data_IF_328761198307
#
_entry.id   IF_328761198307
#
_cell.length_a   1.000
_cell.length_b   1.000
_cell.length_c   1.000
_cell.angle_alpha   90.00
_cell.angle_beta   90.00
_cell.angle_gamma   90.00
#
_symmetry.space_group_name_H-M   'P 1'
#
loop_
_entity.id
_entity.type
_entity.pdbx_description
1 polymer ?
#
# COMPACT_ATOMS: atom_id res chain seq x y z
N UNK A 1 -36.23 -17.09 4.39
CA UNK A 1 -35.94 -17.80 5.82
C UNK A 1 -34.73 -17.90 6.74
N UNK A 2 -33.77 -17.79 5.41
CA UNK A 2 -32.10 -17.32 5.73
C UNK A 2 -32.57 -15.83 6.95
N UNK A 3 -33.47 -14.68 6.28
CA UNK A 3 -33.65 -13.75 7.06
C UNK A 3 -33.77 -13.40 8.23
N UNK A 4 -34.92 -14.23 8.54
CA UNK A 4 -35.27 -14.49 9.25
C UNK A 4 -34.74 -15.36 10.73
N UNK A 5 -33.85 -16.23 10.21
CA UNK A 5 -32.94 -16.99 11.16
C UNK A 5 -31.97 -15.83 11.59
N UNK A 6 -31.47 -14.89 10.44
CA UNK A 6 -30.80 -13.87 10.95
C UNK A 6 -31.03 -13.25 12.36
N UNK A 7 -32.73 -12.32 12.02
CA UNK A 7 -32.88 -11.92 12.70
C UNK A 7 -33.21 -12.27 14.30
N UNK A 8 -33.43 -13.76 14.35
CA UNK A 8 -33.76 -14.16 15.77
C UNK A 8 -32.13 -14.11 16.25
N UNK A 9 -31.25 -14.82 15.55
CA UNK A 9 -29.54 -15.18 16.05
C UNK A 9 -28.94 -13.69 16.23
N UNK A 10 -29.52 -12.53 15.82
CA UNK A 10 -28.76 -11.19 16.28
C UNK A 10 -29.13 -10.20 17.92
N UNK A 11 -30.49 -11.55 17.83
CA UNK A 11 -31.02 -10.90 19.57
C UNK A 11 -29.91 -12.03 20.69
N UNK A 12 -28.95 -12.59 20.67
CA UNK A 12 -28.38 -13.10 20.92
C UNK A 12 -26.90 -12.92 20.30
N UNK A 13 -26.78 -12.43 19.56
CA UNK A 13 -24.82 -12.60 18.64
C UNK A 13 -24.47 -10.88 18.99
N UNK A 14 -23.68 -10.31 19.64
CA UNK A 14 -22.91 -8.89 19.58
C UNK A 14 -22.93 -8.43 18.85
N UNK A 15 -21.74 -9.16 17.80
CA UNK A 15 -20.82 -9.30 17.01
C UNK A 15 -21.27 -9.02 15.42
N UNK A 16 -22.65 -9.36 15.33
CA UNK A 16 -23.37 -9.22 14.28
C UNK A 16 -23.68 -11.13 13.52
N UNK A 17 -24.35 -11.51 12.80
CA UNK A 17 -24.87 -12.54 11.83
C UNK A 17 -24.34 -12.20 10.28
N UNK A 18 -23.73 -13.45 10.13
CA UNK A 18 -23.34 -13.52 8.88
C UNK A 18 -24.30 -14.28 8.17
N UNK A 19 -24.45 -14.04 6.66
CA UNK A 19 -25.21 -15.20 5.68
C UNK A 19 -24.30 -15.73 4.74
N UNK A 20 -24.00 -16.47 4.78
CA UNK A 20 -23.21 -17.35 3.63
C UNK A 20 -23.93 -18.49 2.74
N UNK A 21 -23.57 -18.26 1.67
CA UNK A 21 -23.56 -19.86 0.49
C UNK A 21 -22.94 -20.85 0.95
N UNK A 22 -23.49 -22.35 1.01
CA UNK A 22 -22.23 -23.50 0.89
C UNK A 22 -21.34 -23.86 -0.20
N UNK A 23 -21.87 -23.02 -1.64
CA UNK A 23 -21.05 -23.28 -2.38
C UNK A 23 -21.25 -22.35 -3.06
N UNK A 24 -20.64 -21.88 -4.43
CA UNK A 24 -20.39 -21.22 -5.27
C UNK A 24 -20.40 -22.13 -6.58
N UNK A 25 -20.97 -21.59 -7.90
CA UNK A 25 -20.78 -21.99 -8.89
C UNK A 25 -20.03 -21.05 -9.67
N UNK A 26 -18.83 -21.03 -10.45
CA UNK A 26 -18.09 -20.34 -11.34
C UNK A 26 -19.33 -19.95 -12.81
N UNK A 27 -18.71 -18.62 -12.80
CA UNK A 27 -19.76 -17.95 -14.06
C UNK A 27 -18.51 -17.97 -14.81
N UNK A 28 -18.90 -17.61 -16.37
CA UNK A 28 -18.08 -17.88 -17.62
C UNK A 28 -17.13 -16.56 -17.45
N UNK A 29 -17.66 -15.50 -16.40
CA UNK A 29 -17.16 -14.17 -16.48
C UNK A 29 -16.68 -13.66 -14.97
N UNK A 30 -16.35 -15.16 -14.33
CA UNK A 30 -15.30 -15.22 -13.15
C UNK A 30 -15.79 -15.02 -11.59
N UNK A 31 -16.73 -13.98 -11.69
CA UNK A 31 -18.18 -13.90 -10.79
C UNK A 31 -18.79 -14.88 -10.32
N UNK A 32 -18.41 -15.76 -9.21
CA UNK A 32 -19.06 -16.82 -9.08
C UNK A 32 -20.47 -16.71 -8.20
N UNK A 33 -21.54 -17.09 -9.08
CA UNK A 33 -22.79 -16.83 -8.22
C UNK A 33 -22.84 -17.70 -7.23
N UNK A 34 -23.77 -17.53 -6.10
CA UNK A 34 -23.78 -18.36 -4.84
C UNK A 34 -24.63 -19.32 -5.04
N UNK A 35 -24.35 -20.65 -4.93
CA UNK A 35 -25.62 -21.90 -5.13
C UNK A 35 -25.46 -22.52 -4.04
N UNK A 36 -26.67 -23.13 -3.85
CA UNK A 36 -26.77 -24.11 -2.50
C UNK A 36 -27.66 -23.32 -1.37
N UNK A 37 -27.79 -24.15 -0.29
CA UNK A 37 -28.46 -23.76 1.10
C UNK A 37 -27.14 -22.35 1.54
N UNK A 38 -28.43 -21.70 1.81
CA UNK A 38 -27.48 -20.78 2.91
C UNK A 38 -27.56 -20.68 4.07
N UNK A 39 -26.34 -20.81 4.70
CA UNK A 39 -25.67 -21.15 5.88
C UNK A 39 -26.00 -19.52 6.74
N UNK A 40 -26.73 -19.44 8.10
CA UNK A 40 -26.38 -18.51 9.19
C UNK A 40 -25.59 -18.56 10.37
N UNK A 41 -24.18 -17.68 10.17
CA UNK A 41 -23.58 -17.84 11.44
C UNK A 41 -24.10 -16.59 12.31
N UNK A 42 -23.52 -17.22 13.36
CA UNK A 42 -23.34 -16.05 14.59
C UNK A 42 -22.15 -16.38 15.82
N UNK A 43 -21.71 -15.76 16.42
CA UNK A 43 -21.05 -15.77 17.59
C UNK A 43 -21.22 -16.02 18.83
N UNK A 44 -21.69 -16.36 20.08
CA UNK A 44 -21.92 -16.88 21.53
C UNK A 44 -20.73 -16.47 22.17
N UNK A 45 -20.19 -15.24 23.08
CA UNK A 45 -19.04 -15.45 24.23
C UNK A 45 -19.31 -16.79 24.89
N UNK A 46 -18.35 -17.27 24.72
CA UNK A 46 -18.00 -18.28 25.96
C UNK A 46 -17.88 -17.82 27.68
N UNK A 47 -19.15 -17.09 27.91
CA UNK A 47 -19.04 -16.37 29.60
C UNK A 47 -19.71 -17.38 30.38
N UNK A 48 -20.19 -17.13 31.46
CA UNK A 48 -20.94 -17.95 32.65
C UNK A 48 -22.25 -18.01 32.08
N UNK A 49 -23.13 -17.64 30.84
CA UNK A 49 -24.11 -17.55 30.92
C UNK A 49 -24.41 -17.59 29.39
N UNK A 50 -23.23 -18.70 28.69
CA UNK A 50 -23.65 -19.16 27.71
C UNK A 50 -24.63 -20.42 27.29
N UNK A 51 -24.53 -21.00 28.13
CA UNK A 51 -25.61 -22.17 28.22
C UNK A 51 -27.01 -21.70 28.47
N UNK A 52 -27.74 -20.64 29.28
CA UNK A 52 -28.96 -20.35 29.27
C UNK A 52 -29.19 -19.57 28.02
N UNK A 53 -27.70 -18.92 27.14
CA UNK A 53 -27.77 -17.94 26.19
C UNK A 53 -28.36 -18.93 24.73
N UNK A 54 -27.11 -19.94 24.67
CA UNK A 54 -27.82 -21.20 23.95
C UNK A 54 -29.52 -21.51 24.31
N UNK A 55 -29.68 -22.06 25.26
CA UNK A 55 -31.26 -22.72 25.46
C UNK A 55 -32.11 -21.78 24.73
N UNK A 56 -32.35 -20.45 25.16
CA UNK A 56 -33.07 -19.46 24.85
C UNK A 56 -32.55 -19.18 23.51
N UNK A 57 -31.82 -19.43 22.43
CA UNK A 57 -31.37 -19.23 21.14
C UNK A 57 -31.97 -20.66 20.64
N UNK A 58 -32.17 -21.63 20.91
CA UNK A 58 -32.50 -23.10 19.98
C UNK A 58 -34.56 -22.73 20.61
N UNK A 59 -34.73 -22.48 21.84
CA UNK A 59 -35.86 -21.98 22.02
C UNK A 59 -36.60 -21.40 20.51
N UNK A 60 -36.20 -20.11 20.29
CA UNK A 60 -36.20 -19.19 19.65
C UNK A 60 -36.32 -19.26 17.83
N UNK A 61 -35.15 -20.80 17.59
CA UNK A 61 -35.27 -20.93 16.52
C UNK A 61 -35.95 -22.51 16.55
N UNK A 62 -36.62 -22.97 17.36
CA UNK A 62 -37.59 -24.14 17.36
C UNK A 62 -39.14 -23.15 17.14
N UNK A 63 -39.38 -22.16 17.96
CA UNK A 63 -40.67 -21.28 17.11
C UNK A 63 -40.75 -21.11 15.88
N UNK A 64 -39.44 -20.74 15.34
CA UNK A 64 -39.75 -20.09 13.87
C UNK A 64 -39.09 -21.70 13.30
N UNK A 65 -39.12 -22.20 13.36
CA UNK A 65 -39.21 -24.14 12.82
C UNK A 65 -40.32 -24.08 12.76
N UNK A 66 -41.51 -23.54 13.89
CA UNK A 66 -42.48 -24.24 13.56
C UNK A 66 -43.99 -23.47 12.09
N UNK A 67 -43.13 -22.65 11.41
CA UNK A 67 -43.71 -21.63 10.35
C UNK A 67 -43.40 -22.14 9.73
N UNK A 68 -42.35 -22.92 9.26
CA UNK A 68 -41.22 -23.67 8.40
C UNK A 68 -39.89 -24.35 9.07
N UNK A 69 -40.19 -26.02 8.78
CA UNK A 69 -39.27 -26.74 9.38
C UNK A 69 -37.48 -25.76 8.86
N UNK A 70 -36.68 -25.71 10.14
CA UNK A 70 -35.21 -26.04 10.30
C UNK A 70 -34.18 -26.82 10.22
N UNK A 71 -33.30 -26.95 9.67
CA UNK A 71 -32.31 -27.58 10.35
C UNK A 71 -31.79 -27.21 11.72
N UNK A 72 -31.44 -28.78 12.93
CA UNK A 72 -31.36 -28.36 14.03
C UNK A 72 -29.92 -27.30 13.51
N UNK A 73 -29.99 -26.21 14.78
CA UNK A 73 -28.45 -25.28 14.90
C UNK A 73 -27.48 -26.06 15.16
N UNK A 74 -25.93 -26.29 15.10
CA UNK A 74 -25.08 -26.85 15.25
C UNK A 74 -23.96 -25.67 16.06
N UNK A 75 -23.90 -25.91 17.10
CA UNK A 75 -22.71 -25.43 17.78
C UNK A 75 -21.48 -25.79 17.76
N UNK A 76 -20.54 -24.92 17.65
CA UNK A 76 -19.11 -25.61 17.78
C UNK A 76 -18.32 -24.74 18.65
N UNK A 77 -17.45 -25.20 19.24
CA UNK A 77 -16.62 -24.11 20.29
C UNK A 77 -15.68 -24.01 19.33
N UNK A 78 -15.35 -22.59 19.78
CA UNK A 78 -14.08 -22.22 18.84
C UNK A 78 -12.85 -21.83 19.73
N UNK A 79 -12.12 -22.39 19.95
CA UNK A 79 -10.84 -22.47 21.14
C UNK A 79 -10.01 -20.95 20.44
N UNK A 80 -9.82 -20.02 21.14
CA UNK A 80 -9.29 -18.58 21.00
C UNK A 80 -7.55 -18.86 20.29
N UNK A 81 -7.28 -19.72 20.99
CA UNK A 81 -5.87 -20.25 20.81
C UNK A 81 -5.47 -20.31 19.55
N UNK A 82 -6.17 -20.53 18.20
CA UNK A 82 -5.68 -21.09 17.24
C UNK A 82 -5.86 -20.24 15.86
N UNK A 83 -6.28 -19.30 15.90
CA UNK A 83 -6.65 -18.12 15.04
C UNK A 83 -5.12 -17.91 14.49
N UNK A 84 -4.76 -17.02 15.01
CA UNK A 84 -3.20 -16.31 15.59
C UNK A 84 -2.21 -17.78 14.99
N UNK A 85 -2.10 -18.70 15.58
CA UNK A 85 -1.01 -19.44 15.20
C UNK A 85 -1.53 -20.10 14.12
N UNK A 86 -2.31 -20.85 13.39
CA UNK A 86 -3.27 -21.48 11.99
C UNK A 86 -2.63 -20.52 10.71
N UNK A 87 -3.10 -19.03 11.14
CA UNK A 87 -2.40 -18.02 10.29
C UNK A 87 -1.40 -17.46 10.16
N UNK A 88 -0.62 -17.80 11.31
CA UNK A 88 1.27 -17.69 10.99
C UNK A 88 1.72 -18.29 10.19
N UNK A 89 1.31 -19.82 10.42
CA UNK A 89 1.54 -20.93 9.67
C UNK A 89 1.66 -20.90 8.01
N UNK A 90 0.24 -20.26 7.35
CA UNK A 90 0.54 -19.80 6.19
C UNK A 90 1.90 -18.80 5.38
N UNK A 91 2.19 -17.98 6.34
CA UNK A 91 3.42 -16.96 6.15
C UNK A 91 4.61 -17.45 5.83
N UNK A 92 5.60 -17.40 5.01
CA UNK A 92 6.25 -17.76 3.98
C UNK A 92 7.62 -16.04 3.66
N UNK A 93 8.71 -16.43 3.81
CA UNK A 93 9.70 -15.24 3.57
C UNK A 93 9.22 -15.17 2.00
N UNK A 94 9.23 -13.84 1.62
CA UNK A 94 8.75 -13.20 0.09
C UNK A 94 9.60 -12.86 0.02
N UNK A 95 10.89 -13.37 -2.04
CA UNK A 95 12.01 -12.99 -2.02
C UNK A 95 11.43 -11.67 -2.91
N UNK A 96 11.59 -10.41 -3.16
CA UNK A 96 11.34 -9.06 -3.68
C UNK A 96 12.55 -8.91 -4.21
N UNK A 97 12.20 -8.57 -5.85
CA UNK A 97 13.25 -8.26 -6.71
C UNK A 97 14.55 -8.89 -6.60
N UNK A 98 15.49 -8.56 -6.42
CA UNK A 98 16.67 -9.09 -6.75
C UNK A 98 17.18 -8.86 -5.38
N UNK A 99 17.55 -7.57 -4.59
CA UNK A 99 17.54 -7.51 -3.12
C UNK A 99 17.32 -7.84 -1.88
N UNK A 100 15.98 -7.69 -1.98
CA UNK A 100 14.73 -7.72 -0.95
C UNK A 100 13.93 -8.91 -0.49
N UNK A 101 13.84 -9.02 0.44
CA UNK A 101 13.32 -10.51 1.05
C UNK A 101 12.26 -9.91 2.37
N UNK A 102 10.93 -10.11 2.21
CA UNK A 102 9.96 -9.84 3.18
C UNK A 102 10.17 -11.25 4.24
N UNK A 103 10.28 -10.90 5.74
CA UNK A 103 10.52 -11.93 6.53
C UNK A 103 9.24 -11.53 7.96
N UNK A 104 8.20 -12.41 7.87
CA UNK A 104 7.03 -12.35 9.22
C UNK A 104 8.27 -11.97 10.15
N UNK A 105 7.99 -11.19 11.39
CA UNK A 105 8.77 -11.29 12.73
C UNK A 105 8.37 -12.08 13.18
N UNK A 106 8.24 -13.20 13.35
CA UNK A 106 8.01 -14.46 14.21
C UNK A 106 9.09 -15.71 13.48
N UNK A 107 9.52 -14.87 12.39
CA UNK A 107 10.42 -15.96 11.16
C UNK A 107 11.82 -15.60 11.72
N UNK A 108 12.45 -16.19 11.52
CA UNK A 108 13.65 -16.81 11.05
C UNK A 108 14.16 -16.00 9.71
N UNK A 109 15.65 -15.00 10.08
CA UNK A 109 15.44 -14.54 8.72
C UNK A 109 16.37 -15.63 7.99
N UNK A 110 16.01 -16.07 6.76
CA UNK A 110 16.75 -17.09 5.62
C UNK A 110 17.85 -16.56 5.66
N UNK A 111 19.35 -17.80 5.14
CA UNK A 111 20.17 -17.21 5.34
C UNK A 111 20.06 -16.69 3.50
N UNK A 112 21.51 -16.11 3.21
CA UNK A 112 21.39 -15.67 1.90
C UNK A 112 21.34 -14.29 1.73
N UNK A 113 22.30 -13.58 0.46
CA UNK A 113 22.75 -12.31 0.77
C UNK A 113 21.44 -11.26 0.36
N UNK A 114 20.42 -11.53 0.79
CA UNK A 114 19.33 -10.72 0.36
C UNK A 114 18.86 -9.25 1.87
N UNK A 115 18.32 -8.42 1.53
CA UNK A 115 18.72 -7.20 2.54
C UNK A 115 16.47 -7.75 3.41
N UNK A 116 16.80 -8.07 4.82
CA UNK A 116 15.38 -8.19 5.37
C UNK A 116 14.54 -7.51 5.32
N UNK A 117 13.32 -7.21 5.20
CA UNK A 117 12.71 -6.19 6.09
C UNK A 117 11.56 -7.37 6.91
N UNK A 118 11.87 -6.80 8.18
CA UNK A 118 10.71 -7.59 9.11
C UNK A 118 9.52 -7.03 9.39
N UNK A 119 8.28 -7.78 9.46
CA UNK A 119 7.00 -6.99 9.13
C UNK A 119 6.55 -8.02 10.07
N UNK A 120 5.63 -7.26 11.54
CA UNK A 120 4.27 -7.93 11.83
C UNK A 120 3.48 -7.57 11.09
N UNK A 121 2.49 -8.54 10.31
CA UNK A 121 1.24 -8.01 9.47
C UNK A 121 0.22 -7.14 10.23
N UNK A 122 -0.18 -7.62 11.56
CA UNK A 122 -1.01 -7.26 12.64
C UNK A 122 -1.86 -6.48 11.74
N UNK A 123 -3.38 -5.36 12.01
CA UNK A 123 -4.12 -5.44 11.69
C UNK A 123 -4.03 -4.07 10.53
N UNK A 124 -2.77 -3.64 10.45
CA UNK A 124 -2.30 -2.58 9.26
C UNK A 124 -2.22 -3.11 8.17
N UNK A 125 -2.72 -2.08 6.99
CA UNK A 125 -2.40 -2.94 5.58
C UNK A 125 -0.80 -2.54 5.28
N UNK A 126 -0.41 -3.27 4.35
CA UNK A 126 0.91 -3.54 3.99
C UNK A 126 1.41 -4.72 4.73
N UNK A 127 0.83 -5.57 4.66
CA UNK A 127 1.66 -7.06 5.02
C UNK A 127 3.20 -7.95 4.28
N UNK A 128 2.96 -6.84 3.29
CA UNK A 128 3.98 -7.40 1.99
C UNK A 128 3.23 -8.74 0.90
N UNK A 129 2.59 -9.04 1.82
CA UNK A 129 1.71 -10.34 0.69
C UNK A 129 1.19 -9.88 -0.45
N UNK A 130 0.52 -8.22 -0.68
CA UNK A 130 -0.26 -8.25 -2.05
C UNK A 130 0.57 -7.75 -2.48
N UNK A 131 0.16 -8.23 -3.84
CA UNK A 131 0.93 -7.61 -4.93
C UNK A 131 1.31 -6.09 -5.44
N UNK A 132 0.29 -4.98 -5.07
CA UNK A 132 0.22 -4.21 -5.06
C UNK A 132 1.89 -3.29 -4.29
N UNK A 133 2.27 -3.93 -2.92
CA UNK A 133 3.32 -3.94 -2.22
C UNK A 133 4.73 -4.13 -2.49
N UNK A 134 4.41 -5.49 -3.50
CA UNK A 134 5.56 -5.99 -4.03
C UNK A 134 5.88 -5.05 -5.08
N UNK A 135 4.72 -4.92 -5.95
CA UNK A 135 5.27 -3.92 -7.02
C UNK A 135 5.77 -2.84 -6.46
N UNK A 136 5.73 -2.07 -5.44
CA UNK A 136 5.98 -1.31 -5.03
C UNK A 136 7.64 -1.21 -5.09
N UNK A 137 7.95 -2.09 -3.77
CA UNK A 137 9.17 -2.58 -3.56
C UNK A 137 10.08 -2.99 -4.62
N UNK A 138 9.53 -3.57 -5.76
CA UNK A 138 10.51 -3.94 -6.92
C UNK A 138 10.85 -2.23 -7.55
N UNK A 139 9.99 -1.88 -7.78
CA UNK A 139 10.07 -0.11 -8.48
C UNK A 139 11.26 0.38 -7.44
N UNK A 140 11.08 0.48 -6.10
CA UNK A 140 12.06 1.30 -5.28
C UNK A 140 13.35 0.53 -5.37
N UNK A 141 13.55 -0.39 -5.25
CA UNK A 141 14.70 -1.30 -5.71
C UNK A 141 15.54 -0.44 -6.99
N UNK A 142 14.57 -0.43 -8.31
CA UNK A 142 15.27 -0.21 -9.20
C UNK A 142 15.47 1.19 -9.54
N UNK A 143 14.51 2.22 -8.70
CA UNK A 143 15.29 4.01 -8.51
C UNK A 143 16.28 3.98 -7.40
N UNK A 144 16.06 3.32 -6.22
CA UNK A 144 17.62 2.93 -5.95
C UNK A 144 19.18 2.83 -6.67
N UNK A 145 18.65 1.95 -7.57
CA UNK A 145 19.90 1.16 -8.15
C UNK A 145 19.91 2.25 -9.07
N UNK A 146 18.64 2.94 -10.22
CA UNK A 146 19.39 4.16 -10.57
C UNK A 146 19.96 5.27 -10.68
N UNK A 147 19.21 5.61 -9.47
CA UNK A 147 19.29 7.37 -8.39
C UNK A 147 21.10 6.77 -7.67
N UNK A 148 21.10 5.86 -7.50
CA UNK A 148 22.60 5.60 -6.49
C UNK A 148 22.83 6.18 -4.96
N UNK A 149 22.09 7.13 -5.49
CA UNK A 149 22.16 8.24 -3.22
C UNK A 149 20.73 8.57 -3.37
N UNK A 150 19.79 7.69 -2.80
CA UNK A 150 18.72 8.09 -2.42
C UNK A 150 18.78 8.82 -0.99
N UNK A 151 18.32 10.40 -0.97
CA UNK A 151 18.78 10.99 -0.02
C UNK A 151 17.26 10.99 0.68
N UNK A 152 15.55 11.79 0.51
CA UNK A 152 15.13 11.67 1.13
C UNK A 152 14.02 11.15 0.33
N UNK A 153 12.62 10.61 1.22
CA UNK A 153 11.42 9.64 0.96
C UNK A 153 10.47 10.16 1.78
N UNK A 154 9.50 10.27 1.07
CA UNK A 154 7.80 10.69 1.26
C UNK A 154 7.42 9.40 1.03
N UNK A 155 6.36 8.77 2.19
CA UNK A 155 5.57 7.43 1.71
C UNK A 155 4.27 8.26 2.33
N UNK A 156 3.23 8.14 1.58
CA UNK A 156 1.91 8.77 2.02
C UNK A 156 1.02 7.67 1.74
N UNK A 157 0.21 7.56 3.22
CA UNK A 157 -0.65 6.67 3.27
C UNK A 157 0.59 5.37 3.87
N UNK A 158 1.50 5.48 4.68
CA UNK A 158 2.28 4.35 5.09
C UNK A 158 1.91 2.91 5.36
N UNK A 159 1.08 2.80 6.11
CA UNK A 159 0.53 1.63 6.86
C UNK A 159 1.40 1.14 7.50
N UNK A 160 1.88 0.43 7.35
CA UNK A 160 2.90 -0.42 8.21
C UNK A 160 4.18 -0.20 8.20
N UNK A 161 4.07 0.96 7.56
CA UNK A 161 5.68 1.52 7.07
C UNK A 161 6.91 0.51 6.31
N UNK A 162 6.31 -0.53 5.78
CA UNK A 162 7.38 -1.63 4.75
C UNK A 162 7.84 -0.46 3.70
N UNK A 163 7.31 0.23 3.12
CA UNK A 163 7.75 0.92 1.89
C UNK A 163 9.00 2.00 2.49
N UNK A 164 8.39 2.80 3.38
CA UNK A 164 9.64 3.39 4.27
C UNK A 164 10.62 2.79 4.71
N UNK A 165 10.63 1.43 5.42
CA UNK A 165 11.50 0.75 6.04
C UNK A 165 12.51 -0.04 4.92
N UNK A 166 11.92 -0.46 3.90
CA UNK A 166 12.70 -0.67 2.38
C UNK A 166 13.95 0.07 1.87
N UNK A 167 13.01 1.49 1.64
CA UNK A 167 14.09 2.50 0.99
C UNK A 167 14.98 2.47 1.99
N UNK A 168 14.96 3.16 3.19
CA UNK A 168 15.66 3.29 4.22
C UNK A 168 16.93 2.01 4.17
N UNK A 169 16.82 0.41 4.38
CA UNK A 169 17.74 -0.30 3.71
C UNK A 169 18.07 -0.46 2.94
N UNK A 170 17.54 0.04 1.54
CA UNK A 170 18.18 0.11 0.49
C UNK A 170 19.34 1.26 0.25
N UNK A 171 19.24 2.41 1.08
CA UNK A 171 20.39 3.20 1.38
C UNK A 171 19.73 5.07 1.26
N UNK A 172 18.74 5.05 1.57
CA UNK A 172 17.92 6.15 1.91
C UNK A 172 18.62 6.87 2.83
N UNK A 173 18.99 8.54 3.01
CA UNK A 173 19.73 9.11 4.18
C UNK A 173 17.84 9.26 4.98
N UNK A 174 16.91 9.71 4.90
CA UNK A 174 15.97 9.74 5.56
C UNK A 174 14.51 9.22 5.01
N UNK A 175 13.59 8.99 5.97
CA UNK A 175 11.91 8.60 5.23
C UNK A 175 11.06 9.65 6.19
N UNK A 176 10.50 10.16 5.41
CA UNK A 176 8.84 10.89 6.41
C UNK A 176 7.77 9.81 6.22
N UNK A 177 7.20 8.81 6.54
CA UNK A 177 6.15 7.94 6.45
C UNK A 177 5.10 9.05 7.22
N UNK A 178 3.82 8.95 6.55
CA UNK A 178 2.69 9.77 6.62
C UNK A 178 1.15 8.63 6.27
N UNK A 179 0.18 8.65 7.77
CA UNK A 179 -0.84 8.14 7.48
C UNK A 179 -1.66 8.80 8.30
N UNK A 180 -3.31 8.95 7.82
CA UNK A 180 -4.40 9.41 8.75
C UNK A 180 -4.59 8.46 9.52
N UNK A 181 -4.52 7.19 9.63
CA UNK A 181 -4.90 6.28 10.67
C UNK A 181 -4.28 6.39 11.84
N UNK A 182 -4.55 6.79 12.90
CA UNK A 182 -3.44 5.95 14.10
C UNK A 182 -2.98 5.05 14.75
N UNK A 183 -3.75 4.20 13.96
CA UNK A 183 -3.20 2.43 14.41
C UNK A 183 -2.22 2.59 13.04
N UNK A 184 -2.21 2.89 12.16
CA UNK A 184 -0.99 2.61 11.14
C UNK A 184 0.03 3.06 11.59
N UNK A 185 -0.10 4.34 12.45
CA UNK A 185 1.37 4.90 12.64
C UNK A 185 1.80 4.18 14.06
N UNK A 186 1.03 3.79 14.81
CA UNK A 186 1.77 2.92 16.16
C UNK A 186 2.80 1.78 14.93
N UNK A 187 1.68 0.89 14.29
CA UNK A 187 2.41 -0.45 13.55
C UNK A 187 3.30 0.29 12.82
N UNK A 188 3.38 1.11 11.84
CA UNK A 188 5.10 1.58 11.42
C UNK A 188 6.08 1.47 12.39
N UNK A 189 5.63 2.23 13.61
CA UNK A 189 6.96 2.70 14.78
C UNK A 189 7.95 1.17 15.41
N UNK A 190 6.28 0.20 15.26
CA UNK A 190 6.86 -1.00 15.72
C UNK A 190 7.45 -1.56 15.10
N UNK A 191 7.17 -1.99 13.62
CA UNK A 191 8.21 -2.18 12.46
C UNK A 191 9.57 -1.70 12.09
N UNK A 192 9.34 -0.59 12.33
CA UNK A 192 10.65 0.07 12.40
C UNK A 192 11.64 -0.24 13.59
N UNK A 193 11.13 -0.04 14.55
CA UNK A 193 11.79 -0.73 15.80
C UNK A 193 12.31 -2.23 15.53
N UNK A 194 11.71 -3.62 15.07
CA UNK A 194 11.75 -4.61 14.59
C UNK A 194 12.97 -4.54 13.42
N UNK A 195 12.99 -3.74 12.99
CA UNK A 195 14.33 -3.22 11.56
C UNK A 195 15.31 -2.62 12.11
N UNK A 196 15.33 -2.48 13.68
CA UNK A 196 16.80 -1.83 14.20
C UNK A 196 16.97 0.04 13.58
N UNK A 197 15.36 0.66 12.92
CA UNK A 197 15.29 1.66 12.41
C UNK A 197 15.05 2.36 13.51
N UNK A 198 15.90 3.25 14.14
CA UNK A 198 15.57 3.65 15.63
C UNK A 198 15.57 5.78 15.55
N UNK A 199 16.11 5.97 14.32
CA UNK A 199 16.58 7.17 13.79
C UNK A 199 16.04 7.23 11.79
N UNK A 200 15.83 7.94 11.34
CA UNK A 200 16.04 8.67 10.08
C UNK A 200 14.71 8.14 9.32
N UNK A 201 13.63 7.84 10.44
CA UNK A 201 12.50 8.09 10.07
C UNK A 201 11.66 8.64 10.84
N UNK A 202 11.16 9.50 10.24
CA UNK A 202 9.54 9.96 11.37
C UNK A 202 8.43 9.72 10.12
N UNK A 203 7.67 9.52 11.36
CA UNK A 203 6.32 8.87 10.57
C UNK A 203 5.06 10.12 12.14
N UNK A 204 4.46 10.64 11.25
CA UNK A 204 3.08 11.47 11.53
C UNK A 204 2.05 11.45 11.05
N UNK A 205 1.14 11.50 11.63
CA UNK A 205 -0.41 12.26 11.54
C UNK A 205 -0.54 12.98 10.46
N UNK A 206 -1.13 12.62 9.16
CA UNK A 206 -1.51 13.53 7.63
C UNK A 206 -1.42 13.17 6.62
N UNK A 207 -1.61 13.78 5.51
CA UNK A 207 -1.39 13.24 3.78
C UNK A 207 -0.09 14.81 3.61
N UNK A 208 -0.54 15.03 2.10
CA UNK A 208 -0.01 15.74 1.31
C UNK A 208 -0.62 17.01 2.03
N UNK A 209 -1.83 17.38 2.45
CA UNK A 209 -1.94 19.10 2.91
C UNK A 209 -0.68 19.19 3.99
N UNK A 210 -0.58 18.55 4.92
CA UNK A 210 0.24 18.80 6.19
C UNK A 210 1.49 18.61 5.96
N UNK A 211 1.96 18.00 4.98
CA UNK A 211 3.67 17.93 4.40
C UNK A 211 3.64 19.41 3.41
N UNK A 212 3.12 19.76 2.81
CA UNK A 212 2.91 21.09 1.75
C UNK A 212 3.24 22.64 2.82
N UNK A 213 2.06 22.12 3.99
CA UNK A 213 1.90 23.35 4.85
C UNK A 213 3.43 23.20 5.88
N UNK A 214 4.37 22.05 5.92
CA UNK A 214 5.65 22.13 6.34
C UNK A 214 5.54 21.90 8.32
N UNK A 215 4.20 20.98 8.29
CA UNK A 215 4.22 20.19 9.62
C UNK A 215 5.32 19.59 9.82
N UNK A 216 5.98 18.69 8.87
CA UNK A 216 7.00 17.89 8.98
C UNK A 216 8.07 18.49 8.15
N UNK A 217 9.82 17.24 8.69
CA UNK A 217 11.03 18.20 8.43
C UNK A 217 11.45 17.99 7.17
N UNK A 218 10.70 17.43 6.69
CA UNK A 218 10.42 17.24 4.12
C UNK A 218 9.25 17.95 4.16
N UNK A 219 9.47 18.48 3.27
CA UNK A 219 8.15 19.35 2.14
C UNK A 219 8.23 18.59 0.78
N UNK A 220 9.67 18.29 0.20
CA UNK A 220 9.64 17.54 -1.30
C UNK A 220 11.05 16.80 -0.85
N UNK A 221 10.65 15.65 -1.69
CA UNK A 221 12.08 14.24 -2.21
C UNK A 221 12.18 14.05 -3.26
N UNK A 222 13.19 13.12 -3.71
CA UNK A 222 13.66 12.50 -4.47
C UNK A 222 12.86 11.79 -5.10
N UNK A 223 12.27 10.73 -3.76
CA UNK A 223 11.23 9.68 -4.23
C UNK A 223 10.16 9.98 -3.16
N UNK A 224 8.90 9.83 -4.13
CA UNK A 224 7.64 9.81 -3.05
C UNK A 224 6.86 8.65 -3.17
N UNK A 225 6.25 8.33 -2.30
CA UNK A 225 5.56 6.48 -2.85
C UNK A 225 4.08 7.02 -2.24
N UNK A 226 3.25 6.33 -2.55
CA UNK A 226 1.69 6.15 -2.55
C UNK A 226 0.78 5.02 -2.79
N UNK A 227 0.99 3.99 -1.98
CA UNK A 227 0.23 2.76 -2.01
C UNK A 227 -1.37 2.72 -1.77
N UNK A 228 -2.64 3.48 -2.03
CA UNK A 228 -3.46 3.67 -1.72
C UNK A 228 -4.79 3.23 -3.07
N UNK A 229 -5.47 3.61 -2.32
CA UNK A 229 -7.03 3.28 -3.39
C UNK A 229 -6.57 4.18 -4.38
N UNK A 230 -7.33 4.02 -5.63
CA UNK A 230 -7.42 5.15 -6.71
C UNK A 230 -7.35 6.01 -6.85
N UNK A 231 -9.36 5.70 -6.15
CA UNK A 231 -10.03 6.78 -6.03
C UNK A 231 -9.23 8.04 -4.69
N UNK A 232 -8.80 7.71 -3.86
CA UNK A 232 -7.99 8.78 -3.37
C UNK A 232 -6.34 9.73 -3.83
N UNK A 233 -5.65 8.47 -4.58
CA UNK A 233 -4.79 8.86 -5.50
C UNK A 233 -5.20 9.83 -6.21
N UNK A 234 -6.30 10.03 -7.20
CA UNK A 234 -6.56 10.88 -8.00
C UNK A 234 -6.92 11.94 -7.40
N UNK A 235 -7.40 11.94 -6.21
CA UNK A 235 -7.79 13.38 -5.02
C UNK A 235 -6.36 14.12 -4.96
N UNK A 236 -5.34 12.92 -4.57
CA UNK A 236 -4.05 13.21 -4.04
C UNK A 236 -3.59 14.30 -5.23
N UNK A 237 -3.55 13.47 -6.29
CA UNK A 237 -2.68 14.45 -7.25
C UNK A 237 -3.63 15.39 -7.60
N UNK A 238 -5.06 15.72 -7.56
CA UNK A 238 -5.24 16.98 -7.90
C UNK A 238 -5.15 18.16 -6.44
N UNK A 239 -4.82 16.76 -4.98
CA UNK A 239 -4.28 18.00 -4.20
C UNK A 239 -2.81 18.87 -4.40
N UNK A 240 -2.10 18.72 -5.46
CA UNK A 240 -0.74 18.88 -5.22
C UNK A 240 -0.08 17.67 -4.53
N UNK A 241 0.17 16.42 -4.65
CA UNK A 241 0.68 15.65 -4.93
C UNK A 241 2.58 15.37 -5.38
N UNK A 242 1.85 15.82 -6.38
CA UNK A 242 3.52 16.29 -7.64
C UNK A 242 4.20 17.43 -6.80
N UNK A 243 3.81 18.24 -6.15
CA UNK A 243 4.15 19.17 -5.99
C UNK A 243 5.32 18.44 -4.72
N UNK A 244 5.40 17.67 -3.98
CA UNK A 244 6.23 16.68 -3.53
C UNK A 244 7.66 16.40 -3.81
N UNK A 245 7.22 15.94 -5.10
CA UNK A 245 8.31 14.97 -5.80
C UNK A 245 9.53 16.43 -5.80
N UNK A 246 10.71 16.42 -5.72
CA UNK A 246 11.86 17.26 -6.30
C UNK A 246 11.64 17.57 -7.98
N UNK A 247 12.21 18.34 -8.60
CA UNK A 247 12.81 18.23 -10.16
C UNK A 247 13.42 17.07 -10.52
N UNK A 248 13.19 16.40 -11.62
CA UNK A 248 13.88 14.96 -12.08
C UNK A 248 13.70 14.19 -11.06
N UNK A 249 12.80 13.89 -9.64
CA UNK A 249 12.45 13.00 -8.95
C UNK A 249 11.15 12.29 -9.81
N UNK A 250 10.78 11.14 -8.84
CA UNK A 250 10.00 9.90 -8.98
C UNK A 250 9.32 9.61 -8.01
N UNK A 251 7.65 9.58 -8.51
CA UNK A 251 6.43 9.40 -7.61
C UNK A 251 6.34 7.81 -8.14
N UNK A 252 6.39 6.92 -7.18
CA UNK A 252 5.09 5.73 -7.41
C UNK A 252 4.01 5.38 -6.61
N UNK A 253 3.11 4.95 -7.60
CA UNK A 253 1.55 4.96 -7.24
C UNK A 253 1.40 3.29 -7.31
N UNK A 254 0.67 3.06 -6.14
CA UNK A 254 -0.03 1.30 -6.50
C UNK A 254 -1.42 1.76 -5.39
N UNK A 255 -1.89 0.73 -5.63
CA UNK A 255 -3.40 0.49 -5.42
C UNK A 255 -4.29 0.63 -6.39
N UNK A 256 -3.98 0.46 -7.22
CA UNK A 256 -4.69 0.48 -8.67
C UNK A 256 -4.92 -0.50 -9.24
N UNK A 257 -6.47 -1.31 -9.85
CA UNK A 257 -6.58 -1.85 -10.66
C UNK A 257 -6.42 -1.67 -11.88
N UNK A 258 -6.07 -2.92 -12.60
CA UNK A 258 -5.57 -2.47 -14.04
C UNK A 258 -6.80 -1.83 -14.94
N UNK A 259 -8.02 -1.84 -14.49
CA UNK A 259 -9.31 -1.08 -15.22
C UNK A 259 -9.11 -0.01 -15.03
N UNK A 260 -8.94 1.19 -14.13
CA UNK A 260 -8.09 2.07 -13.64
C UNK A 260 -7.45 3.02 -13.64
N UNK A 261 -6.07 1.82 -14.50
CA UNK A 261 -4.74 2.81 -14.60
C UNK A 261 -5.02 3.81 -15.27
N UNK A 262 -5.83 3.64 -16.41
CA UNK A 262 -5.98 4.88 -17.54
C UNK A 262 -6.20 6.65 -16.95
N UNK A 263 -7.01 6.26 -15.92
CA UNK A 263 -7.44 6.99 -15.29
C UNK A 263 -6.52 8.03 -14.68
N UNK A 264 -6.02 6.85 -13.55
CA UNK A 264 -4.58 7.76 -12.72
C UNK A 264 -3.34 7.97 -13.88
N UNK A 265 -3.23 7.22 -14.94
CA UNK A 265 -2.27 8.32 -15.55
C UNK A 265 -2.53 9.53 -16.08
N UNK A 266 -4.08 9.23 -17.03
CA UNK A 266 -4.02 10.94 -17.38
C UNK A 266 -4.60 11.82 -16.64
N UNK A 267 -4.82 11.78 -15.42
CA UNK A 267 -4.50 12.58 -14.25
C UNK A 267 -3.43 12.90 -13.64
N UNK A 268 -2.39 11.84 -13.69
CA UNK A 268 -0.66 12.09 -13.77
C UNK A 268 -0.06 13.56 -14.83
N UNK A 269 -1.12 12.88 -15.79
CA UNK A 269 -0.06 14.00 -17.28
C UNK A 269 -0.64 15.37 -17.09
N UNK A 270 -1.94 15.54 -16.60
CA UNK A 270 -2.70 16.68 -16.51
C UNK A 270 -2.15 17.77 -15.63
N UNK A 271 -1.39 17.00 -14.86
CA UNK A 271 -0.42 17.30 -14.10
C UNK A 271 1.08 17.80 -14.07
N UNK A 272 1.21 17.63 -15.24
CA UNK A 272 2.73 17.89 -15.78
C UNK A 272 3.86 16.59 -15.36
N UNK A 273 3.25 15.17 -15.19
CA UNK A 273 3.97 14.46 -14.49
C UNK A 273 4.04 13.26 -15.65
N UNK A 274 5.33 12.60 -16.01
CA UNK A 274 5.87 11.83 -16.61
C UNK A 274 5.64 10.17 -16.42
N UNK A 275 4.95 9.40 -17.47
CA UNK A 275 4.80 7.67 -16.76
C UNK A 275 6.28 6.94 -17.72
N UNK A 276 7.36 6.78 -16.81
CA UNK A 276 8.40 5.98 -16.66
C UNK A 276 8.18 5.01 -17.30
N UNK A 277 7.19 3.58 -16.04
CA UNK A 277 7.06 2.55 -16.63
C UNK A 277 5.92 2.32 -15.01
N UNK A 278 5.41 1.21 -15.99
CA UNK A 278 3.85 0.21 -15.90
C UNK A 278 4.56 -0.65 -15.14
N UNK A 279 4.18 -1.53 -14.31
CA UNK A 279 3.91 -3.11 -13.72
C UNK A 279 2.51 -3.31 -13.73
N UNK A 280 2.70 -5.06 -13.49
CA UNK A 280 1.18 -5.19 -13.36
C UNK A 280 1.53 -6.71 -12.46
N UNK A 281 1.10 -7.04 -11.36
CA UNK A 281 0.81 -8.07 -10.89
C UNK A 281 -0.62 -8.98 -10.76
N UNK A 282 -1.17 -10.04 -11.40
CA UNK A 282 -2.51 -9.99 -11.47
C UNK A 282 -3.39 -9.13 -12.37
N UNK A 283 -4.25 -8.61 -11.09
CA UNK A 283 -5.48 -6.99 -11.74
C UNK A 283 -4.61 -6.23 -11.08
N UNK A 284 -3.59 -5.59 -10.48
CA UNK A 284 -2.40 -4.88 -9.50
C UNK A 284 -2.04 -4.11 -10.62
N UNK A 285 -1.49 -2.48 -10.22
CA UNK A 285 -0.54 -1.96 -11.30
C UNK A 285 -0.28 -1.03 -10.53
N UNK A 286 1.50 -1.08 -10.73
CA UNK A 286 2.23 0.15 -9.77
C UNK A 286 2.65 1.19 -10.75
N UNK A 287 2.92 2.46 -11.07
CA UNK A 287 3.01 3.09 -12.00
C UNK A 287 4.21 4.14 -11.55
N UNK A 288 5.28 4.08 -11.91
CA UNK A 288 6.45 4.75 -11.81
C UNK A 288 6.45 5.85 -12.60
N UNK A 289 6.13 7.34 -11.78
CA UNK A 289 6.50 8.56 -12.79
C UNK A 289 6.96 9.47 -12.95
N UNK A 290 7.30 10.13 -13.52
CA UNK A 290 8.94 11.01 -13.15
C UNK A 290 8.33 12.72 -13.69
N UNK A 291 9.08 13.32 -12.00
CA UNK A 291 8.81 15.03 -12.58
C UNK A 291 9.83 15.28 -13.56
N UNK A 292 9.19 16.00 -14.51
CA UNK A 292 10.40 16.41 -15.24
C UNK A 292 11.50 17.83 -14.56
N UNK A 293 12.92 17.27 -14.72
CA UNK A 293 13.84 18.65 -14.11
C UNK A 293 13.58 19.92 -14.78
N UNK A 294 13.52 21.32 -14.05
CA UNK A 294 12.99 21.98 -15.07
C UNK A 294 14.66 22.18 -16.11
N UNK A 295 14.11 22.31 -17.24
CA UNK A 295 14.61 22.89 -18.36
C UNK A 295 15.79 23.96 -18.03
N UNK A 296 16.65 23.59 -17.81
CA UNK A 296 17.74 24.77 -17.33
C UNK A 296 17.99 25.75 -18.75
N UNK A 297 17.26 26.98 -18.28
CA UNK A 297 17.14 28.28 -19.04
C UNK A 297 18.47 28.84 -19.67
N UNK A 298 19.32 27.97 -20.57
CA UNK A 298 20.59 28.26 -21.19
C UNK A 298 19.78 29.88 -21.67
N UNK A 299 20.15 30.63 -21.09
CA UNK A 299 20.03 31.80 -21.75
C UNK A 299 20.82 31.75 -23.35
N UNK A 300 20.20 32.56 -24.01
CA UNK A 300 21.03 32.99 -25.44
C UNK A 300 22.30 32.93 -25.12
N UNK A 301 23.70 32.47 -25.51
CA UNK A 301 24.90 32.65 -25.68
C UNK A 301 25.01 34.26 -26.43
N UNK A 302 25.30 34.82 -25.71
CA UNK A 302 25.38 36.37 -26.30
C UNK A 302 27.15 36.05 -26.89
N UNK A 303 26.52 35.18 -28.25
CA UNK A 303 28.21 35.57 -28.95
C UNK A 303 28.43 36.95 -29.03
N UNK A 304 29.43 37.31 -28.41
CA UNK A 304 30.31 38.63 -28.62
C UNK A 304 30.74 38.75 -29.82
N UNK A 305 30.75 38.93 -30.80
CA UNK A 305 31.35 38.89 -31.93
C UNK A 305 32.18 40.18 -31.46
N UNK A 306 33.64 40.36 -31.66
CA UNK A 306 34.29 41.39 -31.44
C UNK A 306 33.99 41.81 -33.10
N UNK A 307 33.89 43.13 -33.46
CA UNK A 307 34.17 43.80 -34.55
C UNK A 307 35.70 43.28 -34.93
N UNK A 308 35.78 42.95 -35.99
CA UNK A 308 37.05 42.30 -36.94
C UNK A 308 37.87 43.86 -37.30
N UNK A 309 39.12 44.08 -36.67
CA UNK A 309 39.87 45.65 -37.40
C UNK A 309 39.95 45.30 -38.32
N UNK A 310 40.14 46.10 -39.39
CA UNK A 310 40.52 46.14 -40.86
C UNK A 310 41.79 46.17 -40.51
N UNK A 311 42.34 45.17 -41.68
CA UNK A 311 43.99 44.79 -42.32
C UNK A 311 44.19 46.04 -43.28
N UNK A 312 45.03 46.85 -42.88
CA UNK A 312 45.63 47.42 -43.82
C UNK A 312 46.18 46.73 -44.85
N UNK A 313 46.94 47.16 -46.59
CA UNK A 313 47.05 46.04 -47.29
C UNK A 313 48.88 46.38 -47.38
N UNK A 314 49.74 45.33 -46.98
CA UNK A 314 51.12 45.24 -46.76
C UNK A 314 51.90 45.83 -48.61
N UNK A 315 52.32 46.27 -49.32
CA UNK A 315 52.54 46.37 -50.40
C UNK A 315 54.13 45.58 -50.48
N UNK A 316 53.79 44.93 -51.71
CA UNK A 316 54.85 43.80 -52.15
C UNK A 316 55.93 44.77 -53.07
N UNK A 317 56.93 45.08 -52.61
CA UNK A 317 58.07 45.03 -53.39
C UNK A 317 59.78 44.04 -53.40
N UNK A 318 59.75 43.74 -55.23
CA UNK A 318 60.27 42.52 -54.85
C UNK A 318 62.29 43.24 -54.73
N UNK A 319 62.97 42.47 -55.10
CA UNK A 319 63.96 42.24 -54.89
C UNK A 319 64.47 40.66 -54.73
#
# INVERSE_FOLDING_TARGET
MAEAVAEVLARFVPDGVVIESTAISPDPEGEGHPVGPLRVCGYLPADTDLEDTRRRLEEALWYLGCIRPLPAPQFKSIEEVNWVDAWKQHYHPIPIGQKLIIVPAWLEIPPGDRIPIRIDPGMAFGTGTHPTTQLCLEIIEDVARRVGNLTDVIDIGCGSGILSIATLKLGAERALGVDIDPQALVTARENAALNGITAHLEIGAGSVAEIRAGVFGLRQAPLVLANILTAVLIRLLNAGLGDLITPGGYLVLSGILEEQAADVETVARDHGLHIVNRRQLGDWVALLINHPAEASVRGPRADGGLPGRPTEPRDFQPR
#
